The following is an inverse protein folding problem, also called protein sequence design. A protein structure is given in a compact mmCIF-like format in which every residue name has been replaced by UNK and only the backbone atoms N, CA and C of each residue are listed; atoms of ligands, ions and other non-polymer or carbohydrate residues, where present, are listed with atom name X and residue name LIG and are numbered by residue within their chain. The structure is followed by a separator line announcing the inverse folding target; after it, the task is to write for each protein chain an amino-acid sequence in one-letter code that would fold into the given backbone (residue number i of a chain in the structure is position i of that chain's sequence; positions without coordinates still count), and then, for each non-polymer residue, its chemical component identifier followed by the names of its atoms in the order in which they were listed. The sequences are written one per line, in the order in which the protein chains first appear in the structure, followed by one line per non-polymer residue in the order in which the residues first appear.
data_IF_297561071074
#
_entry.id   IF_297561071074
#
_cell.length_a   1.000
_cell.length_b   1.000
_cell.length_c   1.000
_cell.angle_alpha   90.00
_cell.angle_beta   90.00
_cell.angle_gamma   90.00
#
_symmetry.space_group_name_H-M   'P 1'
#
loop_
_entity.id
_entity.type
_entity.pdbx_description
1 polymer ?
#
# COMPACT_ATOMS: atom_id res chain seq x y z
N UNK A 1 16.58 3.02 5.44
CA UNK A 1 16.68 2.10 5.33
C UNK A 1 14.82 2.26 5.85
N UNK A 2 14.24 2.98 6.63
CA UNK A 2 12.97 2.46 6.54
C UNK A 2 12.09 2.21 5.77
N UNK A 3 12.36 3.45 4.73
CA UNK A 3 11.54 3.75 3.37
C UNK A 3 11.96 2.16 2.58
N UNK A 4 12.76 1.30 2.70
CA UNK A 4 13.15 0.39 1.38
C UNK A 4 12.45 -0.55 2.07
N UNK A 5 12.64 -1.16 3.40
CA UNK A 5 11.73 -1.77 3.87
C UNK A 5 10.20 -2.04 3.94
N UNK A 6 9.77 -0.88 3.84
CA UNK A 6 8.38 -0.36 3.32
C UNK A 6 8.17 -0.69 2.41
N UNK A 7 9.08 -0.02 1.29
CA UNK A 7 8.72 -0.33 -0.31
C UNK A 7 8.86 -2.19 -0.59
N UNK A 8 9.44 -2.60 0.19
CA UNK A 8 9.99 -4.56 0.01
C UNK A 8 8.75 -4.94 0.27
N UNK A 9 8.39 -4.55 1.86
CA UNK A 9 6.83 -5.05 2.02
C UNK A 9 5.80 -4.93 1.47
N UNK A 10 5.54 -3.73 0.83
CA UNK A 10 4.62 -3.35 -0.31
C UNK A 10 4.49 -4.62 -1.92
N UNK A 11 6.25 -4.33 -1.68
CA UNK A 11 5.99 -5.18 -3.28
C UNK A 11 5.83 -6.97 -3.10
N UNK A 12 6.33 -7.16 -1.90
CA UNK A 12 5.82 -8.97 -0.87
C UNK A 12 4.51 -8.92 -1.26
N UNK A 13 3.56 -8.18 -0.78
CA UNK A 13 1.94 -8.08 -0.75
C UNK A 13 1.40 -7.84 -2.12
N UNK A 14 2.16 -7.24 -2.96
CA UNK A 14 1.50 -7.39 -4.56
C UNK A 14 1.98 -8.34 -5.28
N UNK A 15 0.25 -8.64 -5.97
CA UNK A 15 0.59 -9.46 -7.05
C UNK A 15 1.33 -9.33 -7.74
N UNK A 16 1.59 -9.81 -8.90
CA UNK A 16 2.46 -9.40 -10.23
C UNK A 16 1.66 -8.77 -11.27
N UNK A 17 0.58 -8.69 -11.43
CA UNK A 17 -0.46 -7.53 -11.76
C UNK A 17 -0.61 -6.19 -11.20
N UNK A 18 -0.11 -5.82 -9.73
CA UNK A 18 -0.40 -4.76 -9.27
C UNK A 18 0.78 -4.01 -9.32
N UNK A 19 0.96 -2.59 -9.31
CA UNK A 19 1.28 -1.69 -8.93
C UNK A 19 1.51 -0.63 -7.70
N UNK A 20 3.35 -1.19 -7.41
CA UNK A 20 3.68 -0.47 -5.92
C UNK A 20 4.35 0.88 -6.58
N UNK A 21 4.05 2.19 -5.95
CA UNK A 21 4.49 3.43 -6.33
C UNK A 21 5.42 3.88 -5.39
N UNK A 22 6.29 4.83 -5.28
CA UNK A 22 6.94 5.91 -4.10
C UNK A 22 6.31 7.15 -4.85
N UNK A 23 5.33 7.76 -4.66
CA UNK A 23 4.82 9.43 -4.82
C UNK A 23 6.09 10.36 -3.93
N UNK A 24 6.20 10.55 -3.06
CA UNK A 24 6.71 11.49 -2.00
C UNK A 24 7.56 10.83 -1.19
N UNK A 25 7.64 12.01 0.18
CA UNK A 25 8.44 11.50 0.96
C UNK A 25 8.71 9.94 1.55
N UNK A 26 6.95 9.73 1.88
CA UNK A 26 6.74 8.22 2.65
C UNK A 26 5.24 7.78 1.91
N UNK A 27 5.08 8.59 0.88
CA UNK A 27 3.41 8.58 0.52
C UNK A 27 3.88 7.29 -0.44
N UNK A 28 3.01 6.25 -0.61
CA UNK A 28 3.07 5.02 -1.33
C UNK A 28 1.84 4.69 -1.90
N UNK A 29 1.43 4.43 -3.04
CA UNK A 29 0.33 4.10 -3.84
C UNK A 29 0.30 2.69 -4.19
N UNK A 30 -0.71 1.78 -4.51
CA UNK A 30 -0.70 0.39 -4.46
C UNK A 30 -1.80 0.29 -5.40
N UNK A 31 -1.87 0.28 -7.00
CA UNK A 31 -3.24 0.18 -7.79
C UNK A 31 -3.08 -1.70 -7.67
N UNK A 32 -4.48 -1.62 -7.26
CA UNK A 32 -4.74 -3.06 -7.54
C UNK A 32 -5.38 -3.40 -8.79
N UNK A 33 -5.11 -4.11 -9.85
CA UNK A 33 -4.92 -4.95 -11.51
C UNK A 33 -6.65 -5.67 -11.09
N UNK A 34 -7.65 -5.68 -11.26
CA UNK A 34 -8.90 -6.45 -11.50
C UNK A 34 -9.20 -7.07 -9.80
N UNK A 35 -8.98 -6.35 -8.94
CA UNK A 35 -9.61 -6.37 -7.36
C UNK A 35 -11.17 -7.20 -7.28
N UNK A 36 -12.11 -7.04 -8.09
CA UNK A 36 -13.21 -7.70 -8.38
C UNK A 36 -13.37 -9.11 -7.97
N UNK A 37 -12.18 -9.85 -8.32
CA UNK A 37 -12.61 -11.40 -8.33
C UNK A 37 -11.98 -12.50 -7.76
N UNK A 38 -11.31 -12.08 -6.94
CA UNK A 38 -10.28 -12.86 -5.59
C UNK A 38 -10.60 -12.83 -4.15
N UNK A 39 -9.98 -11.46 -3.99
CA UNK A 39 -10.00 -10.98 -2.96
C UNK A 39 -10.38 -9.46 -2.19
N UNK A 40 -11.09 -9.60 -1.16
CA UNK A 40 -11.98 -8.01 -1.01
C UNK A 40 -10.75 -7.22 -1.06
N UNK A 41 -10.91 -5.57 -0.93
CA UNK A 41 -9.77 -4.75 -1.38
C UNK A 41 -9.16 -4.50 0.10
N UNK A 42 -10.20 -4.56 0.76
CA UNK A 42 -9.72 -4.31 2.30
C UNK A 42 -9.19 -5.54 3.07
N UNK A 43 -9.45 -6.80 2.09
CA UNK A 43 -8.21 -7.78 2.89
C UNK A 43 -6.79 -7.28 2.37
N UNK A 44 -7.14 -7.00 1.08
CA UNK A 44 -5.36 -6.69 0.61
C UNK A 44 -4.96 -5.20 1.64
N UNK A 45 -5.90 -4.14 1.69
CA UNK A 45 -5.30 -3.50 2.15
C UNK A 45 -4.73 -3.13 3.88
N UNK A 46 -5.45 -4.50 4.61
CA UNK A 46 -5.27 -5.13 5.85
C UNK A 46 -4.06 -5.85 5.92
N UNK A 47 -3.80 -7.10 5.29
CA UNK A 47 -2.18 -7.28 4.92
C UNK A 47 -1.47 -6.20 4.78
N UNK A 48 -1.52 -5.87 3.67
CA UNK A 48 -0.23 -4.84 3.66
C UNK A 48 -0.19 -3.68 4.84
N UNK A 49 -1.16 -3.38 5.33
CA UNK A 49 -0.71 -2.27 6.59
C UNK A 49 -0.21 -3.67 7.83
N UNK A 50 -0.76 -4.39 8.13
CA UNK A 50 -0.22 -5.35 9.25
C UNK A 50 1.22 -5.63 8.75
N UNK A 51 1.59 -5.93 7.08
CA UNK A 51 3.22 -5.89 7.08
C UNK A 51 4.17 -5.07 7.44
N UNK A 52 3.70 -3.97 6.62
CA UNK A 52 4.11 -2.58 6.80
C UNK A 52 4.65 -2.14 8.84
N UNK A 53 3.64 -2.20 9.23
CA UNK A 53 3.84 -2.01 10.57
C UNK A 53 4.76 -3.29 11.02
N UNK A 54 5.40 -4.26 11.15
CA UNK A 54 5.71 -4.86 11.79
C UNK A 54 7.23 -4.47 11.93
N UNK A 55 7.69 -4.79 13.50
CA UNK A 55 9.07 -4.08 13.85
C UNK A 55 10.07 -4.02 13.07
N UNK A 56 10.86 -3.20 12.77
CA UNK A 56 12.36 -2.65 12.05
C UNK A 56 13.20 -2.86 12.76
N UNK A 57 14.11 -3.94 12.75
CA UNK A 57 15.38 -3.69 13.48
C UNK A 57 16.35 -2.93 12.88
N UNK A 58 17.11 -2.19 12.93
CA UNK A 58 18.30 -1.06 12.52
C UNK A 58 19.78 -1.20 13.47
N UNK A 59 20.54 -1.45 13.27
CA UNK A 59 21.89 -1.01 13.90
C UNK A 59 21.46 -1.23 15.51
N UNK A 60 20.50 -2.19 15.96
CA UNK A 60 20.15 -2.90 17.30
C UNK A 60 18.77 -1.32 17.62
N UNK A 61 18.81 -1.32 17.38
CA UNK A 61 17.33 0.17 17.39
C UNK A 61 16.15 -0.37 16.68
N UNK A 62 14.88 -0.92 17.51
CA UNK A 62 13.60 -1.24 17.19
C UNK A 62 12.96 -0.15 17.06
N UNK A 63 12.32 0.04 15.75
CA UNK A 63 11.58 0.89 15.13
C UNK A 63 9.91 0.74 14.55
N UNK A 64 8.92 1.38 15.24
CA UNK A 64 7.57 0.56 14.84
C UNK A 64 6.68 1.31 13.89
N UNK A 65 7.17 1.35 12.84
CA UNK A 65 6.34 2.05 11.85
C UNK A 65 4.86 2.03 12.13
N UNK A 66 4.08 3.36 11.69
CA UNK A 66 2.78 2.98 11.90
C UNK A 66 2.52 4.15 10.58
N UNK A 67 1.43 2.93 9.56
CA UNK A 67 0.93 3.20 8.39
C UNK A 67 -0.31 3.32 8.28
N UNK A 68 -1.12 4.33 7.62
CA UNK A 68 -2.81 4.54 7.84
C UNK A 68 -2.83 4.28 5.65
N UNK A 69 -3.97 3.59 5.32
CA UNK A 69 -4.32 3.94 4.02
C UNK A 69 -5.56 4.24 3.64
N UNK A 70 -5.95 4.99 2.54
CA UNK A 70 -7.15 5.22 1.94
C UNK A 70 -6.87 4.51 1.09
N UNK A 71 -8.74 4.46 0.73
CA UNK A 71 -8.87 3.52 -0.33
C UNK A 71 -9.59 4.05 -1.07
N UNK A 72 -9.54 4.18 -3.00
CA UNK A 72 -10.52 4.70 -3.68
C UNK A 72 -10.62 3.49 -4.88
N UNK A 73 -11.68 3.51 -5.44
CA UNK A 73 -12.21 2.26 -6.46
C UNK A 73 -12.93 3.09 -7.66
N UNK A 74 -12.35 2.45 -8.80
CA UNK A 74 -13.08 2.92 -10.21
C UNK A 74 -14.03 1.98 -10.40
N UNK A 75 -14.97 2.44 -11.21
CA UNK A 75 -15.35 3.74 -11.23
C UNK A 75 -16.07 3.99 -9.82
N UNK A 76 -16.68 4.05 -9.14
CA UNK A 76 -17.37 3.88 -7.97
C UNK A 76 -16.85 5.64 -7.67
N UNK A 77 -15.46 5.66 -6.57
CA UNK A 77 -15.36 6.79 -6.49
C UNK A 77 -14.90 8.25 -7.79
N UNK A 78 -14.10 7.33 -8.03
CA UNK A 78 -14.51 8.83 -9.63
C UNK A 78 -13.98 7.72 -10.92
N UNK A 79 -13.91 8.19 -12.13
CA UNK A 79 -13.85 7.86 -13.30
C UNK A 79 -12.90 7.92 -13.72
N UNK A 80 -11.43 8.90 -13.70
CA UNK A 80 -10.00 9.21 -13.56
C UNK A 80 -9.43 9.15 -12.34
N UNK A 81 -8.52 9.04 -13.00
CA UNK A 81 -6.89 8.40 -11.95
C UNK A 81 -6.49 9.65 -10.72
N UNK A 82 -6.76 11.27 -11.45
CA UNK A 82 -6.60 12.25 -10.32
C UNK A 82 -7.30 12.27 -9.51
N UNK A 83 -8.31 11.95 -9.91
CA UNK A 83 -9.77 12.31 -8.70
C UNK A 83 -9.37 11.04 -7.67
N UNK A 84 -9.30 9.75 -8.24
CA UNK A 84 -9.34 8.36 -7.50
C UNK A 84 -7.92 8.83 -6.34
N UNK A 85 -6.65 9.63 -6.77
CA UNK A 85 -5.56 10.04 -5.51
C UNK A 85 -6.10 10.91 -4.75
N UNK A 86 -7.41 11.70 -5.26
CA UNK A 86 -8.28 12.76 -3.88
C UNK A 86 -9.03 11.99 -2.89
N UNK A 87 -9.70 10.87 -3.55
CA UNK A 87 -10.55 10.26 -2.77
C UNK A 87 -9.62 9.29 -2.06
N UNK A 88 -8.72 8.79 -2.03
CA UNK A 88 -7.90 7.74 -1.60
C UNK A 88 -7.61 7.73 -0.46
#
# INVERSE_FOLDING_TARGET
YVLVVTAQRMRDSCRASDLCVRLGSDEFVMILNGAGGTEDINTVAGRVLTQINEPIVYRGTTILPGASAGVAVYPIDADNAQDLLVHA
#
